data_IF_006463464857
#
_entry.id   IF_006463464857
#
_cell.length_a   1.000
_cell.length_b   1.000
_cell.length_c   1.000
_cell.angle_alpha   90.00
_cell.angle_beta   90.00
_cell.angle_gamma   90.00
#
_symmetry.space_group_name_H-M   'P 1'
#
loop_
_entity.id
_entity.type
_entity.pdbx_description
1 polymer ?
#
# COMPACT_ATOMS: atom_id res chain seq x y z
N UNK A 1 10.24 3.74 8.40
CA UNK A 1 10.18 2.92 9.23
C UNK A 1 8.49 2.88 8.74
N UNK A 2 8.43 2.03 7.97
CA UNK A 2 7.09 1.27 8.09
C UNK A 2 6.28 0.62 9.25
N UNK A 3 5.42 1.39 9.53
CA UNK A 3 4.86 1.05 11.15
C UNK A 3 4.06 -0.61 10.76
N UNK A 4 4.06 -1.56 11.69
CA UNK A 4 3.98 -2.93 11.80
C UNK A 4 2.36 -2.96 11.67
N UNK A 5 0.90 -1.93 11.58
CA UNK A 5 0.19 -1.74 11.09
C UNK A 5 0.02 -1.80 9.39
N UNK A 6 0.54 -0.98 8.91
CA UNK A 6 0.95 -1.09 7.60
C UNK A 6 1.23 -1.93 7.00
N UNK A 7 2.18 -2.63 7.15
CA UNK A 7 2.82 -3.66 6.49
C UNK A 7 2.02 -4.91 6.51
N UNK A 8 1.27 -5.03 7.95
CA UNK A 8 0.04 -6.23 8.04
C UNK A 8 -1.06 -6.11 7.06
N UNK A 9 -1.25 -4.58 6.92
CA UNK A 9 -2.38 -4.44 5.81
C UNK A 9 -1.99 -4.43 4.12
N UNK A 10 -0.87 -4.43 4.41
CA UNK A 10 -0.41 -4.73 2.41
C UNK A 10 0.17 -6.15 2.35
N UNK A 11 0.25 -6.89 3.24
CA UNK A 11 0.35 -8.62 3.39
C UNK A 11 -0.89 -8.85 3.09
N UNK A 12 -1.76 -8.51 3.83
CA UNK A 12 -3.67 -8.91 3.75
C UNK A 12 -3.87 -8.74 2.53
N UNK A 13 -3.39 -7.56 1.48
CA UNK A 13 -3.87 -7.13 0.22
C UNK A 13 -3.31 -8.33 -0.64
N UNK A 14 -1.98 -8.63 -0.14
CA UNK A 14 -1.26 -9.49 -1.55
C UNK A 14 -2.00 -11.14 -1.09
N UNK A 15 -2.36 -11.28 -0.09
CA UNK A 15 -3.20 -12.77 0.17
C UNK A 15 -4.51 -12.57 -0.06
N UNK A 16 -5.37 -11.94 -0.43
CA UNK A 16 -6.25 -11.70 -1.17
C UNK A 16 -6.07 -11.79 -2.73
N UNK A 17 -5.45 -11.43 -3.54
CA UNK A 17 -4.59 -11.01 -4.75
C UNK A 17 -4.43 -12.97 -5.26
N UNK A 18 -3.48 -13.46 -4.34
CA UNK A 18 -3.04 -13.98 -4.43
C UNK A 18 -3.96 -15.47 -4.95
N UNK A 19 -5.08 -15.54 -3.31
CA UNK A 19 -6.02 -16.52 -3.15
C UNK A 19 -6.69 -16.17 -4.57
N UNK A 20 -7.23 -15.15 -5.02
CA UNK A 20 -8.22 -15.41 -6.13
C UNK A 20 -7.49 -15.58 -7.67
N UNK A 21 -6.06 -15.51 -7.72
CA UNK A 21 -5.15 -16.13 -8.50
C UNK A 21 -4.83 -17.32 -8.55
N UNK A 22 -5.17 -18.07 -7.45
CA UNK A 22 -5.02 -19.70 -7.32
C UNK A 22 -6.82 -20.30 -7.94
N UNK A 23 -7.36 -19.39 -8.14
CA UNK A 23 -8.94 -19.94 -8.35
C UNK A 23 -8.94 -19.86 -9.88
N UNK A 24 -7.79 -19.25 -10.37
CA UNK A 24 -7.67 -18.89 -11.89
C UNK A 24 -6.63 -20.00 -12.56
N UNK A 25 -7.60 -20.97 -13.61
CA UNK A 25 -7.04 -22.17 -14.27
C UNK A 25 -6.19 -21.43 -15.61
N UNK A 26 -6.72 -20.36 -15.75
CA UNK A 26 -5.84 -19.96 -17.13
C UNK A 26 -4.71 -19.50 -17.08
N UNK A 27 -3.47 -19.36 -17.32
CA UNK A 27 -2.25 -19.04 -16.76
C UNK A 27 -2.09 -17.80 -16.99
N UNK A 28 -2.19 -17.05 -18.50
CA UNK A 28 -2.57 -15.42 -18.59
C UNK A 28 -3.05 -14.49 -17.61
N UNK A 29 -4.36 -15.10 -16.96
CA UNK A 29 -4.99 -14.80 -16.17
C UNK A 29 -4.80 -14.40 -14.69
N UNK A 30 -4.58 -15.46 -14.54
CA UNK A 30 -3.61 -15.92 -13.13
C UNK A 30 -2.23 -15.24 -13.01
N UNK A 31 -1.31 -14.95 -13.99
CA UNK A 31 -0.58 -13.85 -13.66
C UNK A 31 -0.76 -12.24 -13.87
N UNK A 32 -2.00 -12.33 -14.51
CA UNK A 32 -2.70 -10.61 -14.04
C UNK A 32 -2.76 -10.67 -13.10
N UNK A 33 -3.65 -11.51 -12.38
CA UNK A 33 -4.35 -11.51 -11.01
C UNK A 33 -3.04 -11.21 -10.14
N UNK A 34 -1.96 -11.78 -10.18
CA UNK A 34 -0.93 -11.74 -9.45
C UNK A 34 -0.14 -10.65 -9.71
N UNK A 35 0.36 -9.72 -10.72
CA UNK A 35 0.61 -8.60 -10.99
C UNK A 35 -0.23 -7.00 -10.48
N UNK A 36 -1.40 -7.70 -10.92
CA UNK A 36 -2.91 -6.65 -9.95
C UNK A 36 -2.57 -6.43 -8.49
N UNK A 37 -2.29 -7.64 -7.62
CA UNK A 37 -1.87 -7.48 -6.34
C UNK A 37 -0.28 -7.09 -6.07
N UNK A 38 0.41 -7.58 -6.94
CA UNK A 38 1.37 -6.70 -6.69
C UNK A 38 1.38 -5.13 -6.90
N UNK A 39 1.38 -4.33 -7.69
CA UNK A 39 0.68 -3.34 -7.69
C UNK A 39 -0.02 -2.65 -7.11
N UNK A 40 -1.09 -3.17 -6.42
CA UNK A 40 -1.88 -2.66 -5.24
C UNK A 40 -1.10 -2.64 -4.11
N UNK A 41 -0.32 -3.78 -3.64
CA UNK A 41 0.47 -3.99 -2.64
C UNK A 41 1.40 -2.54 -3.10
N UNK A 42 2.22 -2.52 -3.83
CA UNK A 42 3.64 -1.09 -4.31
C UNK A 42 2.41 0.62 -3.92
N UNK A 43 1.21 0.12 -4.22
CA UNK A 43 0.67 1.58 -4.02
C UNK A 43 0.30 2.05 -2.76
N UNK A 44 -0.28 0.83 -1.89
CA UNK A 44 -0.46 1.50 -0.71
C UNK A 44 0.68 1.67 0.03
N UNK A 45 1.88 0.73 0.01
CA UNK A 45 3.45 1.31 0.59
C UNK A 45 3.76 2.27 0.44
N UNK A 46 3.52 3.14 -1.12
CA UNK A 46 3.91 4.30 -1.82
C UNK A 46 3.26 5.52 -0.99
N UNK A 47 2.04 5.23 -1.10
CA UNK A 47 0.90 6.33 -0.08
C UNK A 47 1.06 6.16 1.80
N UNK A 48 0.93 5.46 2.29
CA UNK A 48 1.91 5.19 3.10
C UNK A 48 3.41 6.04 4.03
N UNK A 49 3.97 6.01 2.50
CA UNK A 49 5.33 6.78 2.50
C UNK A 49 4.92 8.47 2.31
N UNK A 50 3.97 8.81 1.35
CA UNK A 50 3.70 9.94 0.75
C UNK A 50 2.50 10.71 2.24
N UNK A 51 1.94 10.13 2.86
CA UNK A 51 1.41 10.71 3.84
C UNK A 51 2.32 11.17 4.70
N UNK A 52 3.45 9.87 5.23
CA UNK A 52 4.89 10.23 6.53
C UNK A 52 5.35 11.43 6.03
N UNK A 53 5.71 12.24 4.96
CA UNK A 53 6.00 13.10 4.04
C UNK A 53 5.38 14.20 4.43
N UNK A 54 3.72 14.24 4.42
CA UNK A 54 3.05 15.16 4.21
C UNK A 54 2.95 15.15 6.47
N UNK A 55 2.45 14.27 6.22
CA UNK A 55 2.60 14.52 8.03
C UNK A 55 3.71 15.05 9.11
N UNK A 56 5.15 14.42 8.66
CA UNK A 56 6.29 15.09 9.10
C UNK A 56 6.91 16.47 8.53
N UNK A 57 6.18 16.72 7.77
CA UNK A 57 6.07 17.98 6.99
C UNK A 57 5.14 19.35 8.02
N UNK A 58 3.69 18.79 8.82
CA UNK A 58 2.69 19.65 9.33
C UNK A 58 3.22 19.26 10.50
N UNK A 59 4.08 18.69 11.12
CA UNK A 59 4.86 18.57 12.58
C UNK A 59 5.82 19.93 12.56
N UNK A 60 6.63 19.81 11.48
CA UNK A 60 7.63 20.51 11.48
C UNK A 60 7.46 22.02 11.03
N UNK A 61 6.25 22.59 10.66
CA UNK A 61 5.60 23.45 10.48
C UNK A 61 5.71 24.27 11.34
N UNK A 62 5.89 25.39 12.08
CA UNK A 62 5.61 26.21 13.42
C UNK A 62 4.05 26.29 13.00
N UNK A 63 3.38 26.72 13.66
CA UNK A 63 1.74 26.89 13.74
C UNK A 63 2.24 28.31 13.31
N UNK A 64 1.58 29.04 12.16
CA UNK A 64 1.25 30.36 11.93
C UNK A 64 0.45 30.82 13.01
N UNK A 65 1.01 31.08 13.70
CA UNK A 65 0.39 32.32 14.53
C UNK A 65 -0.32 33.25 12.98
N UNK A 66 -1.43 33.24 12.53
CA UNK A 66 -1.75 34.51 12.29
C UNK A 66 -2.73 35.51 13.12
N UNK A 67 -1.83 36.62 14.00
CA UNK A 67 -2.26 37.61 13.87
C UNK A 67 -3.25 38.28 13.31
#
# INVERSE_FOLDING_TARGET
MIYPCDAANAVEILRIHYSFAETICRPKERIKAITQGLVAHDRMLADCDGDRKSSDYRRKAPPKFHQ
#
